data_IF_538955533064
#
_entry.id   IF_538955533064
#
_cell.length_a   1.000
_cell.length_b   1.000
_cell.length_c   1.000
_cell.angle_alpha   90.00
_cell.angle_beta   90.00
_cell.angle_gamma   90.00
#
_symmetry.space_group_name_H-M   'P 1'
#
loop_
_entity.id
_entity.type
_entity.pdbx_description
1 polymer ?
#
# COMPACT_ATOMS: atom_id res chain seq x y z
N UNK A 1 12.42 -19.63 18.83
CA UNK A 1 11.88 -19.14 18.12
C UNK A 1 11.78 -18.84 18.01
N UNK A 2 11.80 -18.91 18.16
CA UNK A 2 11.65 -18.55 17.51
C UNK A 2 10.89 -18.22 16.48
N UNK A 3 10.81 -18.43 15.89
CA UNK A 3 10.58 -18.48 14.99
C UNK A 3 9.92 -17.94 14.44
N UNK A 4 10.81 -17.96 14.91
CA UNK A 4 9.83 -16.95 14.03
C UNK A 4 9.37 -17.00 13.06
N UNK A 5 9.45 -17.40 12.95
CA UNK A 5 9.27 -16.81 11.52
C UNK A 5 8.54 -16.74 10.88
N UNK A 6 8.02 -16.92 11.27
CA UNK A 6 7.32 -16.75 10.53
C UNK A 6 7.42 -16.75 9.64
N UNK A 7 7.30 -17.15 9.90
CA UNK A 7 6.75 -16.82 8.95
C UNK A 7 6.90 -16.23 8.41
N UNK A 8 7.23 -16.09 8.66
CA UNK A 8 7.20 -15.33 7.26
C UNK A 8 6.09 -15.13 6.64
N UNK A 9 6.02 -14.30 6.15
CA UNK A 9 4.62 -13.64 5.42
C UNK A 9 4.67 -12.63 5.78
N UNK A 10 3.71 -12.76 5.29
CA UNK A 10 3.23 -11.76 4.59
C UNK A 10 2.28 -10.74 5.50
N UNK A 11 2.29 -9.59 5.33
CA UNK A 11 2.64 -8.80 4.65
C UNK A 11 3.31 -8.93 6.00
N UNK A 12 5.06 -8.39 6.59
CA UNK A 12 5.48 -7.92 7.54
C UNK A 12 4.92 -7.01 7.94
N UNK A 13 4.02 -7.86 9.55
CA UNK A 13 3.74 -7.46 10.72
C UNK A 13 4.89 -6.36 11.26
N UNK A 14 4.65 -5.63 11.60
CA UNK A 14 5.59 -4.61 12.25
C UNK A 14 5.00 -3.37 12.66
N UNK A 15 6.11 -2.80 12.99
CA UNK A 15 6.25 -1.46 13.85
C UNK A 15 5.99 -0.45 13.16
N UNK A 16 6.53 -0.75 11.81
CA UNK A 16 6.01 0.19 11.04
C UNK A 16 5.33 0.03 9.59
N UNK A 17 4.35 1.38 9.17
CA UNK A 17 3.88 1.37 8.21
C UNK A 17 4.59 0.78 6.94
N UNK A 18 3.98 -0.83 5.90
CA UNK A 18 4.50 -1.15 5.04
C UNK A 18 3.40 -0.87 3.82
N UNK A 19 3.20 -1.16 2.90
CA UNK A 19 2.42 -1.32 1.59
C UNK A 19 3.10 -2.65 1.13
N UNK A 20 2.37 -3.78 0.80
CA UNK A 20 2.49 -4.62 -0.14
C UNK A 20 2.03 -4.70 -1.17
N UNK A 21 2.01 -4.88 -2.56
CA UNK A 21 1.69 -5.29 -4.00
C UNK A 21 1.65 -6.45 -4.12
N UNK A 22 0.34 -7.23 -4.12
CA UNK A 22 0.59 -8.59 -4.35
C UNK A 22 0.41 -8.75 -6.31
N UNK A 23 1.10 -10.25 -6.82
CA UNK A 23 0.92 -10.58 -8.16
C UNK A 23 -0.42 -10.60 -8.86
N UNK A 24 -1.51 -10.56 -7.51
CA UNK A 24 -3.04 -10.25 -8.63
C UNK A 24 -3.61 -9.01 -8.71
N UNK A 25 -2.67 -8.16 -8.12
CA UNK A 25 -2.83 -6.37 -8.27
C UNK A 25 -3.18 -5.77 -6.78
N UNK A 26 -3.35 -6.76 -5.94
CA UNK A 26 -4.25 -5.96 -4.67
C UNK A 26 -3.24 -5.51 -3.64
N UNK A 27 -3.35 -4.42 -3.32
CA UNK A 27 -2.32 -3.66 -2.82
C UNK A 27 -2.89 -3.65 -0.92
N UNK A 28 -1.80 -4.18 -0.28
CA UNK A 28 -2.39 -4.48 1.12
C UNK A 28 -1.33 -3.11 2.13
N UNK A 29 -2.33 -2.64 3.36
CA UNK A 29 -1.42 -1.56 3.55
C UNK A 29 -1.76 -2.39 5.26
N UNK A 30 -0.51 -2.65 5.93
CA UNK A 30 -0.42 -3.10 7.18
C UNK A 30 -1.33 -2.46 8.30
N UNK A 31 -1.20 -3.23 9.28
CA UNK A 31 -2.10 -2.54 10.27
C UNK A 31 -1.46 -1.55 10.53
N UNK A 32 -0.28 -1.08 10.67
CA UNK A 32 0.59 0.08 11.46
C UNK A 32 0.11 1.22 10.26
N UNK A 33 0.18 0.74 8.90
CA UNK A 33 0.08 1.86 8.09
C UNK A 33 -1.86 2.23 8.34
N UNK A 34 -2.38 1.42 7.51
CA UNK A 34 -3.78 1.98 8.30
C UNK A 34 -4.01 2.63 9.39
N UNK A 35 -3.62 2.32 10.74
CA UNK A 35 -3.84 2.94 11.71
C UNK A 35 -3.24 4.41 11.70
N UNK A 36 -2.18 4.45 11.15
CA UNK A 36 -1.35 5.75 11.51
C UNK A 36 -2.13 6.47 10.48
N UNK A 37 -2.62 5.78 9.31
CA UNK A 37 -2.31 7.28 8.06
C UNK A 37 -3.89 7.24 7.67
N UNK A 38 -4.79 6.10 7.39
CA UNK A 38 -6.06 6.07 7.16
C UNK A 38 -7.32 6.15 8.30
N UNK A 39 -7.00 5.49 9.21
CA UNK A 39 -7.94 5.41 10.38
C UNK A 39 -8.47 6.73 10.62
N UNK A 40 -7.56 7.51 11.00
CA UNK A 40 -7.70 8.89 11.77
C UNK A 40 -8.73 9.74 10.85
N UNK A 41 -8.58 9.53 9.50
CA UNK A 41 -8.99 10.01 8.35
C UNK A 41 -10.20 9.57 8.45
N UNK A 42 -10.79 8.73 8.95
CA UNK A 42 -12.13 8.31 8.90
C UNK A 42 -13.05 7.95 7.23
N UNK A 43 -11.86 8.07 6.42
CA UNK A 43 -12.03 7.46 4.86
C UNK A 43 -12.31 6.23 4.96
N UNK A 44 -12.66 5.92 3.50
CA UNK A 44 -12.88 4.26 3.27
C UNK A 44 -12.52 3.93 1.72
N UNK A 45 -11.95 5.30 1.52
CA UNK A 45 -11.29 5.09 -0.43
C UNK A 45 -10.39 5.59 -0.23
N UNK A 46 -9.13 5.20 -0.74
CA UNK A 46 -8.00 5.41 -1.49
C UNK A 46 -8.01 6.08 -3.05
N UNK A 47 -7.61 7.50 -3.24
CA UNK A 47 -7.06 7.85 -4.16
C UNK A 47 -5.60 7.80 -4.54
N UNK A 48 -6.04 6.94 -5.79
CA UNK A 48 -4.41 6.96 -6.27
C UNK A 48 -3.80 7.40 -7.52
N UNK A 49 -2.47 8.05 -7.28
CA UNK A 49 -1.80 8.50 -7.58
C UNK A 49 -0.58 7.91 -8.28
N UNK A 50 -0.38 8.66 -9.37
CA UNK A 50 1.45 7.95 -10.35
C UNK A 50 1.76 8.82 -10.70
N UNK A 51 2.88 9.04 -10.32
CA UNK A 51 4.43 9.73 -10.79
C UNK A 51 5.06 9.18 -11.56
N UNK A 52 5.46 8.76 -13.12
CA UNK A 52 6.04 7.88 -13.91
C UNK A 52 7.40 8.22 -13.81
N UNK A 53 7.76 9.56 -13.45
CA UNK A 53 8.97 10.24 -13.42
C UNK A 53 9.96 9.85 -12.48
N UNK A 54 9.16 9.41 -10.92
CA UNK A 54 9.81 9.50 -9.97
C UNK A 54 9.85 7.86 -9.40
N UNK A 55 8.62 6.87 -10.15
CA UNK A 55 8.12 5.88 -10.16
C UNK A 55 7.52 5.62 -9.08
N UNK A 56 6.56 7.24 -8.32
CA UNK A 56 6.29 6.64 -7.06
C UNK A 56 4.82 6.57 -6.85
N UNK A 57 3.96 5.84 -5.86
CA UNK A 57 2.54 5.81 -6.26
C UNK A 57 2.40 6.70 -4.54
N UNK A 58 1.10 7.30 -4.49
CA UNK A 58 0.77 8.60 -3.38
C UNK A 58 -0.50 7.77 -3.12
N UNK A 59 -1.09 7.42 -1.90
CA UNK A 59 -2.05 7.18 -1.55
C UNK A 59 -2.76 8.26 -1.01
N UNK A 60 -4.08 9.07 -0.91
CA UNK A 60 -4.60 9.99 -0.48
C UNK A 60 -6.36 9.56 -0.13
N UNK A 61 -6.31 9.51 1.42
CA UNK A 61 -7.32 8.61 1.91
C UNK A 61 -8.55 9.98 1.15
N UNK A 62 -9.67 9.73 0.96
CA UNK A 62 -11.00 10.48 0.42
C UNK A 62 -12.34 9.76 1.17
N UNK A 63 -13.18 10.83 1.35
CA UNK A 63 -14.72 10.03 1.97
C UNK A 63 -15.58 9.94 0.86
N UNK A 64 -14.77 9.60 -0.43
CA UNK A 64 -16.26 9.28 -1.18
C UNK A 64 -15.74 8.93 -2.71
N UNK A 65 -16.07 7.92 -3.47
CA UNK A 65 -15.50 7.48 -4.44
C UNK A 65 -15.60 8.38 -5.46
N UNK A 66 -14.64 8.73 -5.99
CA UNK A 66 -14.63 10.32 -7.03
C UNK A 66 -13.92 9.38 -8.66
N UNK A 67 -14.90 8.94 -9.61
CA UNK A 67 -14.35 8.36 -10.89
C UNK A 67 -13.31 6.88 -10.68
N UNK A 68 -12.44 6.81 -11.61
CA UNK A 68 -12.03 5.46 -11.73
C UNK A 68 -10.58 5.44 -10.66
N UNK A 69 -10.32 6.19 -10.19
CA UNK A 69 -8.64 6.56 -9.43
C UNK A 69 -8.94 6.10 -7.88
N UNK A 70 -10.09 6.25 -7.74
CA UNK A 70 -10.55 5.92 -6.06
C UNK A 70 -11.03 4.64 -5.98
N UNK A 71 -10.16 3.61 -4.66
CA UNK A 71 -10.40 2.49 -4.40
C UNK A 71 -11.09 2.28 -3.02
N UNK A 72 -12.03 1.64 -3.14
CA UNK A 72 -12.67 1.15 -1.75
C UNK A 72 -11.76 0.59 -0.76
N UNK A 73 -11.40 1.01 0.80
CA UNK A 73 -10.64 -0.12 1.03
C UNK A 73 -11.55 -1.33 2.04
N UNK A 74 -10.96 -2.51 1.90
CA UNK A 74 -11.56 -3.47 2.78
C UNK A 74 -11.03 -4.01 3.56
N UNK A 75 -11.39 -4.00 5.19
CA UNK A 75 -10.67 -4.00 6.33
C UNK A 75 -10.79 -5.65 6.16
N UNK A 76 -9.41 -6.37 6.78
CA UNK A 76 -9.55 -8.17 6.79
C UNK A 76 -9.08 -8.26 7.89
N UNK A 77 -9.58 -9.15 8.44
CA UNK A 77 -9.03 -10.20 9.85
C UNK A 77 -8.84 -11.52 9.86
N UNK A 78 -8.09 -11.70 10.62
CA UNK A 78 -7.55 -11.15 12.00
C UNK A 78 -6.48 -10.32 11.16
N UNK A 79 -5.97 -9.23 12.15
CA UNK A 79 -4.90 -8.07 12.28
C UNK A 79 -4.96 -7.09 11.42
N UNK A 80 -6.24 -6.54 11.36
CA UNK A 80 -7.32 -5.50 10.65
C UNK A 80 -6.24 -4.72 9.70
N UNK A 81 -5.95 -5.21 8.80
CA UNK A 81 -5.06 -4.83 7.55
C UNK A 81 -6.31 -4.18 6.49
N UNK A 82 -5.70 -3.04 5.71
CA UNK A 82 -6.40 -2.34 4.40
C UNK A 82 -6.23 -3.33 3.00
N UNK A 83 -7.05 -3.57 2.77
CA UNK A 83 -6.85 -4.15 1.59
C UNK A 83 -7.63 -3.55 0.45
N UNK A 84 -6.70 -3.12 -0.69
CA UNK A 84 -7.32 -2.40 -1.96
C UNK A 84 -7.19 -2.97 -3.23
N UNK A 85 -8.48 -3.15 -3.96
CA UNK A 85 -8.24 -4.15 -5.48
C UNK A 85 -7.37 -2.79 -6.43
N UNK A 86 -6.31 -3.21 -6.73
CA UNK A 86 -5.33 -1.91 -6.86
C UNK A 86 -4.98 -2.17 -8.87
N UNK A 87 -5.49 -3.53 -9.21
CA UNK A 87 -5.40 -3.73 -10.48
C UNK A 87 -5.40 -2.88 -11.65
N UNK A 88 -6.83 -2.18 -11.79
CA UNK A 88 -6.52 -1.69 -12.72
C UNK A 88 -5.62 -0.30 -12.86
N UNK A 89 -5.68 0.39 -11.74
CA UNK A 89 -5.08 1.47 -11.42
C UNK A 89 -3.06 0.63 -11.96
N UNK A 90 -3.22 0.00 -11.48
CA UNK A 90 -1.54 -0.54 -11.28
C UNK A 90 -1.28 -1.33 -13.12
N UNK A 91 -2.25 -1.44 -14.15
CA UNK A 91 -2.28 -2.04 -15.39
C UNK A 91 -2.26 -0.80 -16.00
N UNK A 92 -2.90 0.06 -15.65
CA UNK A 92 -3.06 1.31 -16.25
C UNK A 92 -1.73 2.31 -16.34
N UNK A 93 -1.07 1.84 -15.52
CA UNK A 93 -0.29 2.97 -15.21
C UNK A 93 1.33 2.16 -15.56
N UNK A 94 1.22 0.53 -15.68
CA UNK A 94 1.94 0.20 -16.62
C UNK A 94 3.31 -0.42 -15.63
N UNK A 95 2.66 -0.42 -14.24
CA UNK A 95 3.80 -1.08 -13.51
C UNK A 95 3.43 -2.52 -13.34
N UNK A 96 4.90 -3.44 -13.39
CA UNK A 96 4.67 -4.60 -13.44
C UNK A 96 4.93 -4.85 -11.81
N UNK A 97 3.90 -5.51 -11.91
CA UNK A 97 3.81 -6.14 -10.21
C UNK A 97 3.10 -7.64 -10.11
N UNK A 98 3.01 -8.35 -11.39
CA UNK A 98 2.54 -9.81 -12.04
C UNK A 98 4.32 -10.92 -11.51
N UNK A 99 5.38 -10.05 -11.46
CA UNK A 99 6.27 -11.19 -10.98
C UNK A 99 6.40 -11.62 -9.88
N UNK A 100 6.86 -10.93 -8.78
CA UNK A 100 6.90 -11.12 -7.53
C UNK A 100 6.06 -10.18 -6.41
N UNK A 101 5.60 -10.31 -5.22
CA UNK A 101 4.97 -10.07 -4.22
C UNK A 101 6.11 -9.02 -3.97
N UNK A 102 6.15 -7.58 -3.71
CA UNK A 102 6.95 -6.31 -3.26
C UNK A 102 6.08 -5.62 -2.08
N UNK A 103 7.03 -5.72 -0.76
CA UNK A 103 6.60 -4.90 -0.15
C UNK A 103 7.20 -3.58 0.04
N UNK A 104 7.03 -2.40 0.34
CA UNK A 104 7.76 -1.13 0.50
C UNK A 104 7.18 -0.22 1.44
N UNK A 105 8.50 0.50 2.01
CA UNK A 105 8.57 1.45 2.94
C UNK A 105 7.37 2.61 2.89
N UNK A 106 6.42 2.99 3.81
CA UNK A 106 6.46 4.22 3.41
C UNK A 106 6.44 5.32 3.54
N UNK A 107 6.47 6.30 2.88
CA UNK A 107 7.18 7.86 3.03
C UNK A 107 5.89 9.19 3.18
N UNK A 108 5.88 9.80 4.39
CA UNK A 108 4.85 10.67 4.52
C UNK A 108 5.44 11.98 5.21
N UNK A 109 5.11 12.93 5.49
CA UNK A 109 3.84 13.15 5.14
C UNK A 109 4.36 13.64 3.29
N UNK A 110 3.36 14.59 2.80
CA UNK A 110 3.37 14.85 1.16
C UNK A 110 3.49 16.07 1.38
N UNK A 111 4.47 16.68 2.15
CA UNK A 111 4.65 18.39 2.53
C UNK A 111 4.91 19.48 1.90
N UNK A 112 5.08 19.29 0.31
CA UNK A 112 5.00 19.85 -0.83
C UNK A 112 4.30 19.72 -1.82
N UNK A 113 3.58 18.89 -1.65
CA UNK A 113 2.05 18.98 -2.61
C UNK A 113 0.84 19.16 -2.17
N UNK A 114 -0.13 18.86 -3.69
CA UNK A 114 -1.54 19.35 -3.10
C UNK A 114 -1.88 18.22 -2.50
N UNK A 115 -1.22 16.82 -2.79
CA UNK A 115 -2.11 15.39 -2.13
C UNK A 115 -1.89 15.17 -1.09
N UNK A 116 -2.70 14.89 -0.26
CA UNK A 116 -2.33 14.76 1.14
C UNK A 116 -2.18 13.32 1.70
N UNK A 117 -1.47 12.38 2.22
CA UNK A 117 -1.64 11.28 2.19
C UNK A 117 -0.20 10.90 2.23
N UNK A 118 0.29 9.33 1.50
CA UNK A 118 1.41 8.82 2.18
C UNK A 118 1.78 8.01 0.49
N UNK A 119 2.94 7.98 0.33
CA UNK A 119 3.72 7.57 -0.84
C UNK A 119 4.47 6.69 -0.60
N UNK A 120 4.51 5.42 -2.09
CA UNK A 120 5.81 4.55 -1.70
C UNK A 120 6.42 5.16 -3.21
N UNK A 121 7.95 4.42 -3.05
CA UNK A 121 8.75 4.47 -4.55
C UNK A 121 9.10 2.97 -4.48
N UNK A 122 8.48 2.79 -5.74
CA UNK A 122 8.55 1.81 -6.74
C UNK A 122 9.98 1.15 -6.61
N UNK A 123 11.23 1.55 -6.64
CA UNK A 123 12.47 1.55 -6.64
C UNK A 123 12.94 1.38 -5.31
N UNK A 124 12.36 1.42 -4.23
CA UNK A 124 12.63 1.57 -2.73
C UNK A 124 11.28 0.15 -2.27
N UNK A 125 12.28 -1.19 -2.26
CA UNK A 125 11.15 -2.38 -1.48
C UNK A 125 12.31 -2.74 -0.89
N UNK A 126 11.51 -3.92 0.38
CA UNK A 126 12.50 -4.58 1.13
C UNK A 126 13.23 -5.87 -0.12
N UNK A 127 14.17 -6.26 0.64
CA UNK A 127 14.26 -7.72 -0.32
C UNK A 127 13.64 -8.64 -0.63
N UNK A 128 13.85 -9.54 -1.02
CA UNK A 128 13.18 -10.58 -1.14
C UNK A 128 13.97 -11.63 0.13
N UNK A 129 13.27 -12.23 0.86
CA UNK A 129 14.02 -13.44 2.23
C UNK A 129 13.65 -14.71 1.63
N UNK A 130 14.45 -15.14 0.67
CA UNK A 130 14.73 -16.31 0.19
C UNK A 130 15.27 -17.04 1.12
N UNK A 131 14.90 -18.29 1.21
CA UNK A 131 14.99 -19.21 3.08
C UNK A 131 16.02 -19.98 2.14
#
# INVERSE_FOLDING_TARGET
>A
MSYKSFKGKWPVAGDKPIITILTNGLICLNRVCYDEFVKPTDCKYLKLHYDPDMKKIAFEPVSRQIGEITFPIKLVKPGLFGLVNGKTFLDACGINYQEKIRSYPVHQPLKYTKIKGIEIKLTEYFPDKSI
#
